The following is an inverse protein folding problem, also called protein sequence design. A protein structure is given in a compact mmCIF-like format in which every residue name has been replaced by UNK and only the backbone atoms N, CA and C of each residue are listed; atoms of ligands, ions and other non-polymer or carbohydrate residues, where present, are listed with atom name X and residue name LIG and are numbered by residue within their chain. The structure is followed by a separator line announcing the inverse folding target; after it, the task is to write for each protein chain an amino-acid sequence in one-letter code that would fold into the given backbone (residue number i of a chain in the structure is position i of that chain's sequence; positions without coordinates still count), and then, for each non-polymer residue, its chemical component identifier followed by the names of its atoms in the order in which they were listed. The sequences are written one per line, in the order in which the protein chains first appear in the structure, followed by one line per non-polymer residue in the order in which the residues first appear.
data_IF_856483039836
#
_entry.id   IF_856483039836
#
_cell.length_a   1.000
_cell.length_b   1.000
_cell.length_c   1.000
_cell.angle_alpha   90.00
_cell.angle_beta   90.00
_cell.angle_gamma   90.00
#
_symmetry.space_group_name_H-M   'P 1'
#
loop_
_entity.id
_entity.type
_entity.pdbx_description
1 polymer ?
#
# COMPACT_ATOMS: atom_id res chain seq x y z
N UNK A 1 -34.57 -0.43 -59.32
CA UNK A 1 -34.62 0.03 -58.30
C UNK A 1 -34.28 -1.19 -57.27
N UNK A 2 -34.84 -2.19 -57.41
CA UNK A 2 -34.95 -3.40 -56.37
C UNK A 2 -33.47 -3.89 -55.65
N UNK A 3 -32.44 -3.89 -56.79
CA UNK A 3 -31.27 -4.25 -56.39
C UNK A 3 -30.44 -3.54 -55.42
N UNK A 4 -30.31 -2.24 -55.70
CA UNK A 4 -29.62 -1.05 -54.67
C UNK A 4 -30.09 -0.95 -53.24
N UNK A 5 -31.69 -1.02 -53.02
CA UNK A 5 -32.02 -0.99 -52.08
C UNK A 5 -31.57 -2.15 -50.86
N UNK A 6 -31.34 -3.43 -51.80
CA UNK A 6 -30.93 -4.64 -51.00
C UNK A 6 -29.84 -4.40 -50.30
N UNK A 7 -29.18 -3.78 -51.36
CA UNK A 7 -27.20 -3.50 -51.45
C UNK A 7 -27.01 -2.95 -50.07
N UNK A 8 -28.08 -1.41 -49.96
CA UNK A 8 -27.97 -0.91 -48.86
C UNK A 8 -28.65 -0.81 -47.84
N UNK A 9 -29.28 -1.77 -47.82
CA UNK A 9 -29.91 -2.56 -46.63
C UNK A 9 -28.97 -3.41 -45.87
N UNK A 10 -27.88 -4.18 -46.68
CA UNK A 10 -26.90 -4.94 -46.13
C UNK A 10 -25.90 -4.11 -45.56
N UNK A 11 -25.29 -2.98 -46.49
CA UNK A 11 -24.30 -2.49 -45.56
C UNK A 11 -24.65 -1.56 -44.19
N UNK A 12 -26.26 -1.43 -44.58
CA UNK A 12 -26.70 -0.90 -43.19
C UNK A 12 -26.58 -1.82 -41.81
N UNK A 13 -27.07 -3.00 -42.14
CA UNK A 13 -27.20 -4.13 -40.86
C UNK A 13 -25.68 -4.49 -40.79
N UNK A 14 -24.91 -4.56 -41.80
CA UNK A 14 -23.16 -4.37 -41.95
C UNK A 14 -22.37 -3.25 -40.94
N UNK A 15 -23.03 -2.26 -40.86
CA UNK A 15 -22.10 -1.42 -39.96
C UNK A 15 -23.11 -1.17 -38.89
N UNK A 16 -24.36 -1.57 -38.52
CA UNK A 16 -25.03 -1.95 -36.89
C UNK A 16 -24.13 -3.18 -36.35
N UNK A 17 -23.71 -4.32 -36.91
CA UNK A 17 -23.58 -5.83 -36.74
C UNK A 17 -22.21 -5.40 -36.40
N UNK A 18 -21.10 -4.32 -36.27
CA UNK A 18 -20.21 -4.33 -35.67
C UNK A 18 -20.04 -4.51 -33.99
N UNK A 19 -19.59 -6.13 -33.68
CA UNK A 19 -19.48 -6.49 -32.16
C UNK A 19 -18.55 -4.68 -31.63
N UNK A 20 -19.36 -4.24 -30.49
CA UNK A 20 -18.32 -3.70 -29.70
C UNK A 20 -17.42 -4.54 -29.07
N UNK A 21 -16.58 -4.48 -29.49
CA UNK A 21 -15.37 -5.11 -28.27
C UNK A 21 -15.00 -3.52 -27.53
N UNK A 22 -15.34 -5.06 -25.96
CA UNK A 22 -15.20 -4.37 -25.06
C UNK A 22 -13.38 -4.34 -24.60
N UNK A 23 -13.33 -2.58 -24.79
CA UNK A 23 -12.02 -2.70 -24.37
C UNK A 23 -11.78 -2.62 -23.08
N UNK A 24 -10.86 -3.74 -23.22
CA UNK A 24 -9.89 -3.30 -21.55
C UNK A 24 -9.77 -1.68 -21.00
N UNK A 25 -10.39 -1.55 -19.83
CA UNK A 25 -10.16 -0.25 -19.25
C UNK A 25 -9.13 -0.81 -18.20
N UNK A 26 -8.00 0.39 -17.87
CA UNK A 26 -7.28 0.29 -16.84
C UNK A 26 -6.85 1.27 -16.33
N UNK A 27 -7.36 1.04 -15.04
CA UNK A 27 -7.06 2.40 -13.89
C UNK A 27 -6.02 1.94 -13.02
N UNK A 28 -5.39 3.08 -12.44
CA UNK A 28 -4.10 3.43 -12.06
C UNK A 28 -4.56 4.60 -10.82
N UNK A 29 -4.22 3.82 -9.78
CA UNK A 29 -4.54 4.95 -8.55
C UNK A 29 -4.06 6.21 -8.48
N UNK A 30 -2.83 5.98 -8.66
CA UNK A 30 -1.35 6.81 -8.73
C UNK A 30 -1.86 8.00 -9.48
N UNK A 31 -2.32 7.09 -10.70
CA UNK A 31 -1.99 8.77 -11.90
C UNK A 31 -3.52 9.76 -11.69
N UNK A 32 -4.79 8.90 -11.03
CA UNK A 32 -5.76 9.95 -10.74
C UNK A 32 -5.80 10.85 -9.59
N UNK A 33 -4.41 10.43 -8.73
CA UNK A 33 -4.39 11.18 -7.16
C UNK A 33 -3.15 11.72 -7.16
N UNK A 34 -2.28 11.35 -8.13
CA UNK A 34 -0.76 11.78 -8.53
C UNK A 34 0.09 10.85 -7.69
N UNK A 35 1.03 11.87 -8.08
CA UNK A 35 2.45 10.76 -7.69
C UNK A 35 2.64 9.45 -9.09
N UNK A 36 3.89 8.78 -8.06
CA UNK A 36 4.23 7.46 -8.95
C UNK A 36 4.42 6.38 -8.22
N UNK A 37 3.92 5.52 -8.63
CA UNK A 37 4.25 4.11 -7.70
C UNK A 37 5.33 3.82 -7.21
N UNK A 38 5.11 3.02 -6.32
CA UNK A 38 6.80 3.00 -5.19
C UNK A 38 6.80 1.51 -4.97
N UNK A 39 8.71 0.84 -4.67
CA UNK A 39 8.85 -0.33 -4.39
C UNK A 39 10.00 -0.49 -3.58
N UNK A 40 9.61 -0.67 -2.46
CA UNK A 40 10.41 -0.81 -1.69
C UNK A 40 10.85 -2.30 -1.54
N UNK A 41 12.16 -2.70 -1.75
CA UNK A 41 12.99 -3.83 -1.91
C UNK A 41 13.43 -4.22 -1.08
N UNK A 42 13.35 -5.50 -0.78
CA UNK A 42 14.05 -6.63 0.19
C UNK A 42 15.32 -6.65 -0.33
N UNK A 43 16.01 -7.05 1.17
CA UNK A 43 17.84 -7.08 0.62
C UNK A 43 18.26 -7.98 0.71
N UNK A 44 18.45 -8.87 -0.80
CA UNK A 44 19.16 -10.04 -0.84
C UNK A 44 20.17 -10.51 -0.12
N UNK A 45 20.99 -9.65 0.02
CA UNK A 45 22.47 -9.14 0.85
C UNK A 45 22.31 -9.56 2.47
N UNK A 46 21.36 -10.13 3.30
CA UNK A 46 20.89 -10.45 4.72
C UNK A 46 19.49 -11.16 4.54
N UNK A 47 19.81 -11.37 5.86
CA UNK A 47 18.55 -12.70 6.26
C UNK A 47 17.23 -11.31 7.27
N UNK A 48 17.39 -10.24 7.29
CA UNK A 48 17.03 -9.79 8.25
C UNK A 48 15.58 -8.95 7.70
N UNK A 49 15.04 -9.54 6.40
CA UNK A 49 13.88 -9.03 6.26
C UNK A 49 12.83 -10.06 5.24
N UNK A 50 13.72 -11.27 5.38
CA UNK A 50 13.28 -12.08 4.65
C UNK A 50 11.70 -12.75 4.34
N UNK A 51 10.99 -12.07 5.36
CA UNK A 51 10.02 -12.22 6.26
C UNK A 51 8.84 -10.92 5.69
N UNK A 52 9.50 -9.85 5.84
CA UNK A 52 8.60 -8.69 5.95
C UNK A 52 8.32 -8.06 4.72
N UNK A 53 7.90 -8.80 3.77
CA UNK A 53 7.02 -8.32 2.28
C UNK A 53 5.99 -7.12 2.74
N UNK A 54 4.72 -8.06 3.74
CA UNK A 54 4.02 -7.02 4.74
C UNK A 54 4.68 -5.48 4.87
N UNK A 55 5.44 -5.30 5.32
CA UNK A 55 6.12 -4.24 5.63
C UNK A 55 6.55 -3.11 4.60
N UNK A 56 7.60 -3.64 3.90
CA UNK A 56 7.55 -3.29 2.42
C UNK A 56 6.40 -2.52 1.47
N UNK A 57 5.75 -3.64 1.58
CA UNK A 57 3.85 -2.85 1.15
C UNK A 57 3.75 -1.84 1.57
N UNK A 58 3.32 -1.50 2.93
CA UNK A 58 3.05 -0.60 4.21
C UNK A 58 3.92 0.35 3.73
N UNK A 59 5.36 0.34 3.70
CA UNK A 59 6.20 1.12 3.26
C UNK A 59 5.72 2.14 2.21
N UNK A 60 5.53 1.12 0.85
CA UNK A 60 5.15 2.14 -0.72
C UNK A 60 3.98 2.75 -0.11
N UNK A 61 2.75 2.56 0.40
CA UNK A 61 1.69 3.00 0.64
C UNK A 61 1.89 4.36 1.65
N UNK A 62 2.37 4.28 2.63
CA UNK A 62 3.08 5.16 3.70
C UNK A 62 3.79 6.46 2.96
N UNK A 63 4.48 6.18 1.64
CA UNK A 63 5.40 6.92 1.22
C UNK A 63 4.17 7.82 0.01
N UNK A 64 3.85 7.13 -0.66
CA UNK A 64 3.10 7.43 -2.09
C UNK A 64 1.55 8.20 -1.58
N UNK A 65 0.99 7.65 -0.10
CA UNK A 65 -0.15 8.08 0.74
C UNK A 65 0.23 9.69 1.20
N UNK A 66 1.44 9.99 1.35
CA UNK A 66 2.00 11.00 1.91
C UNK A 66 2.01 10.91 3.44
N UNK A 67 2.37 10.30 4.15
CA UNK A 67 2.78 9.54 5.68
C UNK A 67 4.01 9.49 5.95
N UNK A 68 5.10 9.71 4.98
CA UNK A 68 6.18 9.88 5.52
C UNK A 68 6.76 11.24 5.94
N UNK A 69 7.35 11.04 6.86
CA UNK A 69 8.05 12.01 7.76
C UNK A 69 9.26 12.53 7.13
N UNK A 70 9.92 14.24 7.81
CA UNK A 70 11.03 14.40 7.34
C UNK A 70 12.72 13.58 7.34
N UNK A 71 12.33 12.20 8.27
CA UNK A 71 13.50 11.54 8.34
C UNK A 71 13.37 10.61 7.63
N UNK A 72 11.95 10.05 7.46
CA UNK A 72 11.89 8.75 6.38
C UNK A 72 11.23 9.07 5.33
N UNK A 73 11.15 9.88 4.36
CA UNK A 73 11.00 10.49 3.00
C UNK A 73 10.56 9.96 2.12
N UNK A 74 11.04 8.51 1.84
CA UNK A 74 10.67 7.22 0.28
C UNK A 74 10.58 6.61 1.29
N UNK A 75 10.19 5.27 0.37
CA UNK A 75 8.79 4.39 0.37
C UNK A 75 10.29 3.04 1.27
N UNK A 76 11.76 3.38 0.50
CA UNK A 76 12.78 2.50 1.11
C UNK A 76 13.15 3.20 2.33
N UNK A 77 13.28 4.50 2.95
CA UNK A 77 13.59 4.74 3.92
C UNK A 77 12.74 4.82 5.36
N UNK A 78 10.90 4.17 4.75
CA UNK A 78 10.35 3.71 5.89
C UNK A 78 10.49 2.69 6.07
N UNK A 79 11.07 1.82 4.79
CA UNK A 79 11.14 0.11 4.93
C UNK A 79 12.18 -0.24 5.91
N UNK A 80 13.22 0.07 5.81
CA UNK A 80 14.49 0.81 6.71
C UNK A 80 14.09 0.76 7.95
N UNK A 81 13.12 1.55 8.52
CA UNK A 81 12.56 1.85 9.84
C UNK A 81 12.35 0.68 10.41
N UNK A 82 11.21 -0.29 9.25
CA UNK A 82 10.44 -1.50 9.70
C UNK A 82 11.75 -2.74 9.86
N UNK A 83 12.97 -2.64 9.41
CA UNK A 83 13.83 -3.44 9.46
C UNK A 83 14.32 -3.51 10.55
N UNK A 84 14.57 -2.25 10.95
CA UNK A 84 15.24 -1.87 12.51
C UNK A 84 14.48 -2.06 13.82
N UNK A 85 13.27 -1.92 13.66
CA UNK A 85 12.30 -2.25 14.67
C UNK A 85 11.86 -3.66 14.86
N UNK A 86 11.42 -3.99 14.19
CA UNK A 86 10.10 -5.09 13.96
C UNK A 86 11.14 -6.52 13.55
N UNK A 87 10.49 -7.59 14.35
CA UNK A 87 11.37 -8.97 13.95
C UNK A 87 10.78 -9.51 12.52
N UNK A 88 11.87 -9.88 11.84
CA UNK A 88 11.91 -10.94 10.85
C UNK A 88 10.59 -11.75 10.70
N UNK A 89 9.73 -11.53 10.77
CA UNK A 89 8.64 -12.31 10.53
C UNK A 89 7.06 -11.80 9.86
N UNK A 90 6.37 -13.05 9.71
CA UNK A 90 5.33 -12.83 8.39
C UNK A 90 4.13 -11.54 9.59
N UNK A 91 3.23 -10.73 8.75
CA UNK A 91 2.39 -9.80 9.51
C UNK A 91 1.31 -9.28 7.92
N UNK A 92 0.78 -8.27 8.55
CA UNK A 92 -0.03 -7.06 8.26
C UNK A 92 0.43 -6.03 7.64
N UNK A 93 -0.07 -4.99 6.91
CA UNK A 93 -0.10 -3.70 6.28
C UNK A 93 -0.32 -3.06 7.70
N UNK A 94 -1.56 -3.67 7.84
CA UNK A 94 -2.62 -2.91 8.94
C UNK A 94 -1.53 -2.61 10.35
N UNK A 95 -0.53 -3.27 10.81
CA UNK A 95 0.52 -3.91 11.92
C UNK A 95 1.19 -2.42 11.73
N UNK A 96 1.55 -2.67 10.46
CA UNK A 96 2.37 -1.24 10.37
C UNK A 96 2.29 0.16 9.50
N UNK A 97 0.98 -0.05 9.84
CA UNK A 97 0.44 1.46 9.54
C UNK A 97 -0.05 2.08 10.91
N UNK A 98 -0.30 0.86 11.79
CA UNK A 98 -1.02 1.48 12.88
C UNK A 98 0.33 1.96 14.16
N UNK A 99 1.14 1.24 14.07
CA UNK A 99 2.85 1.22 14.52
C UNK A 99 3.17 2.42 13.87
N UNK A 100 3.65 2.90 12.67
CA UNK A 100 4.45 4.13 12.53
C UNK A 100 3.02 5.15 12.67
N UNK A 101 1.69 4.84 12.96
CA UNK A 101 0.93 6.16 13.06
C UNK A 101 0.81 6.29 14.62
N UNK A 102 0.35 5.30 15.58
CA UNK A 102 0.09 5.81 16.87
C UNK A 102 1.48 5.10 17.61
N UNK A 103 2.48 4.14 17.25
CA UNK A 103 3.06 3.30 17.98
C UNK A 103 2.89 1.91 18.93
N UNK A 104 1.03 1.79 18.38
CA UNK A 104 0.73 0.83 18.70
C UNK A 104 1.54 -0.62 18.14
N UNK A 105 1.25 -1.87 18.48
CA UNK A 105 2.04 -2.83 18.02
C UNK A 105 0.93 -3.97 18.58
N UNK A 106 0.99 -5.13 17.56
CA UNK A 106 0.15 -6.75 18.06
C UNK A 106 1.10 -7.09 19.26
N UNK A 107 0.10 -7.60 20.16
CA UNK A 107 0.47 -7.87 21.45
C UNK A 107 1.92 -9.66 21.48
N UNK A 108 3.08 -9.47 22.16
CA UNK A 108 4.17 -10.27 21.93
C UNK A 108 3.49 -11.72 22.38
N UNK A 109 4.04 -12.53 21.44
CA UNK A 109 3.72 -14.16 21.52
C UNK A 109 2.94 -14.22 20.25
N UNK A 110 2.41 -13.65 19.50
CA UNK A 110 1.43 -14.18 18.31
C UNK A 110 2.64 -14.83 17.23
N UNK A 111 2.55 -15.93 16.47
CA UNK A 111 3.34 -16.75 15.59
C UNK A 111 3.64 -14.91 14.52
N UNK A 112 2.96 -14.19 14.59
CA UNK A 112 3.50 -12.96 14.10
C UNK A 112 4.04 -11.86 14.25
N UNK A 113 4.84 -10.73 13.35
CA UNK A 113 5.63 -9.81 13.67
C UNK A 113 5.44 -9.03 14.85
N UNK A 114 6.63 -8.43 15.40
CA UNK A 114 6.12 -7.65 16.60
C UNK A 114 7.62 -6.54 16.76
N UNK A 115 7.10 -5.85 17.39
CA UNK A 115 8.23 -4.62 17.55
C UNK A 115 9.17 -4.85 19.01
N UNK A 116 10.57 -5.23 18.32
CA UNK A 116 11.47 -6.02 19.51
C UNK A 116 12.51 -4.90 19.50
N UNK A 117 12.75 -3.64 19.06
CA UNK A 117 13.27 -2.97 19.67
C UNK A 117 12.62 -1.77 19.73
N UNK A 118 12.36 -0.74 21.14
CA UNK A 118 11.80 0.42 21.76
C UNK A 118 12.09 1.32 20.95
N UNK A 119 11.74 2.17 20.37
CA UNK A 119 12.20 3.98 19.91
C UNK A 119 11.79 4.22 18.98
N UNK A 120 10.96 3.21 17.68
CA UNK A 120 10.54 3.59 16.91
C UNK A 120 8.98 4.10 16.88
N UNK A 121 8.13 4.44 15.74
CA UNK A 121 6.60 4.49 15.77
C UNK A 121 5.92 5.49 16.29
N UNK A 122 4.80 5.54 15.79
CA UNK A 122 4.02 6.94 16.32
C UNK A 122 4.58 7.91 15.80
N UNK A 123 4.82 8.20 14.95
CA UNK A 123 5.43 9.51 14.45
C UNK A 123 4.21 10.40 14.36
N UNK A 124 2.81 10.07 14.10
CA UNK A 124 1.46 11.15 14.39
C UNK A 124 0.75 10.70 15.57
N UNK A 125 1.64 10.24 16.20
CA UNK A 125 0.71 9.63 17.49
C UNK A 125 0.23 11.31 18.61
N UNK A 126 0.84 12.12 18.34
CA UNK A 126 0.94 13.36 18.80
C UNK A 126 -0.68 14.08 18.33
N UNK A 127 -0.63 14.20 16.88
CA UNK A 127 -1.39 14.84 16.01
C UNK A 127 -2.84 13.78 16.39
N UNK A 128 -2.41 12.74 16.60
CA UNK A 128 -4.06 11.66 16.66
C UNK A 128 -4.56 12.18 18.09
N UNK A 129 -3.56 12.19 18.82
CA UNK A 129 -4.15 12.41 20.38
C UNK A 129 -4.76 14.03 20.64
N UNK A 130 -4.09 14.73 19.95
CA UNK A 130 -4.47 16.46 19.84
C UNK A 130 -5.82 16.58 19.21
N UNK A 131 -6.09 15.64 17.90
CA UNK A 131 -7.45 15.56 17.18
C UNK A 131 -8.56 14.60 17.71
N UNK A 132 -7.94 14.10 18.31
CA UNK A 132 -9.14 12.76 18.77
C UNK A 132 -9.17 11.95 17.48
N UNK A 133 -8.10 11.77 16.75
CA UNK A 133 -8.13 10.64 15.76
C UNK A 133 -8.24 9.19 16.45
N UNK A 134 -8.73 8.40 15.37
CA UNK A 134 -8.85 6.88 15.55
C UNK A 134 -7.94 6.17 14.03
N UNK A 135 -6.93 5.35 14.54
CA UNK A 135 -6.33 4.91 13.51
C UNK A 135 -7.06 4.25 12.32
N UNK A 136 -8.35 3.43 13.37
CA UNK A 136 -9.61 2.44 12.28
C UNK A 136 -10.59 3.31 11.78
N UNK A 137 -10.36 4.46 11.75
CA UNK A 137 -10.98 5.61 10.94
C UNK A 137 -9.96 5.71 9.38
N UNK A 138 -8.54 5.42 9.51
CA UNK A 138 -7.73 5.56 8.79
C UNK A 138 -7.21 4.11 7.70
N UNK A 139 -7.82 3.21 7.83
CA UNK A 139 -7.63 1.85 7.52
C UNK A 139 -8.65 0.93 6.84
N UNK A 140 -8.79 0.30 6.10
CA UNK A 140 -10.01 -0.12 5.58
C UNK A 140 -9.25 -1.71 5.33
N UNK A 141 -10.51 -2.63 5.77
CA UNK A 141 -10.15 -4.22 5.17
C UNK A 141 -10.91 -4.67 4.20
N UNK A 142 -10.90 -5.53 3.37
CA UNK A 142 -11.85 -7.28 2.55
C UNK A 142 -11.32 -8.27 3.27
N UNK A 143 -11.88 -9.23 3.53
CA UNK A 143 -11.70 -10.66 4.14
C UNK A 143 -12.63 -11.27 3.32
N UNK A 144 -13.67 -11.05 2.38
CA UNK A 144 -14.36 -11.95 1.95
C UNK A 144 -14.11 -11.93 0.36
N UNK A 145 -13.62 -13.33 0.11
CA UNK A 145 -13.00 -13.85 -1.05
C UNK A 145 -13.29 -13.31 -1.93
N UNK A 146 -15.20 -13.99 -2.29
CA UNK A 146 -15.80 -13.23 -3.47
C UNK A 146 -15.45 -11.45 -3.89
N UNK A 147 -15.32 -10.97 -2.92
CA UNK A 147 -15.09 -9.10 -3.29
C UNK A 147 -13.70 -8.82 -3.68
N UNK A 148 -12.76 -9.01 -3.16
CA UNK A 148 -11.36 -8.98 -3.39
C UNK A 148 -10.99 -7.67 -4.28
N UNK A 149 -11.45 -8.42 -5.81
CA UNK A 149 -11.15 -7.23 -6.52
C UNK A 149 -12.38 -6.37 -6.81
N UNK A 150 -13.65 -6.08 -6.55
CA UNK A 150 -14.08 -5.21 -6.00
C UNK A 150 -14.00 -4.39 -4.92
N UNK A 151 -13.39 -4.86 -3.78
CA UNK A 151 -12.67 -4.01 -2.77
C UNK A 151 -11.57 -2.96 -3.48
N UNK A 152 -10.48 -3.62 -4.27
CA UNK A 152 -9.24 -3.39 -4.70
C UNK A 152 -9.57 -2.12 -5.81
N UNK A 153 -10.78 -2.48 -6.43
CA UNK A 153 -11.43 -1.36 -7.74
C UNK A 153 -11.84 0.00 -6.95
N UNK A 154 -12.80 -0.46 -5.41
CA UNK A 154 -13.00 0.55 -4.65
C UNK A 154 -12.12 1.51 -3.92
N UNK A 155 -11.09 0.89 -3.26
CA UNK A 155 -10.27 1.77 -2.84
C UNK A 155 -9.47 2.26 -3.60
N UNK A 156 -8.75 1.85 -5.06
CA UNK A 156 -8.07 2.58 -5.74
C UNK A 156 -8.84 3.73 -6.59
N UNK A 157 -9.91 3.86 -6.51
CA UNK A 157 -11.07 4.56 -6.76
C UNK A 157 -11.24 5.50 -6.02
N UNK A 158 -11.46 5.37 -4.67
CA UNK A 158 -11.71 6.35 -3.53
C UNK A 158 -10.31 6.67 -3.01
N UNK A 159 -9.18 7.05 -3.92
CA UNK A 159 -8.31 7.36 -3.67
C UNK A 159 -7.42 7.07 -2.33
N UNK A 160 -7.40 5.90 -2.10
CA UNK A 160 -6.71 5.03 -0.95
C UNK A 160 -5.40 4.01 -1.47
N UNK A 161 -4.48 4.15 -0.51
CA UNK A 161 -3.29 3.50 -1.12
C UNK A 161 -3.40 1.52 -0.93
N UNK A 162 -4.04 0.96 -1.84
CA UNK A 162 -4.12 -0.63 -1.74
C UNK A 162 -3.07 -1.34 -1.54
N UNK A 163 -3.11 -2.31 -0.66
CA UNK A 163 -2.61 -3.32 -0.54
C UNK A 163 -3.08 -5.15 -0.89
N UNK A 164 -2.02 -6.22 -0.70
CA UNK A 164 -3.06 -7.49 -0.60
C UNK A 164 -2.23 -8.34 0.25
N UNK A 165 -2.90 -9.16 0.51
CA UNK A 165 -2.10 -10.64 0.98
C UNK A 165 -2.60 -11.53 -0.05
N UNK A 166 -1.91 -11.95 -0.51
CA UNK A 166 -2.04 -13.31 -1.12
C UNK A 166 -1.55 -14.28 -0.52
N UNK A 167 -2.22 -15.65 -0.45
CA UNK A 167 -1.97 -16.97 0.04
C UNK A 167 -1.98 -18.16 -1.03
N UNK A 168 -1.75 -19.14 -0.44
CA UNK A 168 -1.35 -20.51 -1.10
C UNK A 168 -1.27 -21.85 0.18
N UNK A 169 -1.97 -22.98 -0.10
CA UNK A 169 -2.00 -23.85 0.66
C UNK A 169 -0.52 -24.89 0.19
N UNK A 170 0.12 -25.19 1.11
CA UNK A 170 1.12 -25.92 1.14
C UNK A 170 0.90 -27.34 2.37
N UNK A 171 0.41 -28.39 1.50
CA UNK A 171 -0.08 -29.56 2.57
C UNK A 171 -0.86 -28.83 3.71
N UNK A 172 -0.47 -29.08 4.73
CA UNK A 172 -2.01 -28.81 5.67
C UNK A 172 -0.94 -27.49 6.15
N UNK A 173 -0.70 -26.70 5.78
CA UNK A 173 0.07 -24.79 6.26
C UNK A 173 -0.44 -23.92 4.98
N UNK A 174 -0.52 -23.35 5.53
CA UNK A 174 -0.55 -21.86 4.60
C UNK A 174 0.54 -20.74 4.53
N UNK A 175 0.71 -20.63 3.13
CA UNK A 175 1.76 -19.56 3.05
C UNK A 175 1.19 -18.23 2.77
N UNK A 176 1.97 -17.19 2.96
CA UNK A 176 1.59 -15.86 2.68
C UNK A 176 2.21 -15.03 2.10
N UNK A 177 2.04 -14.10 1.66
CA UNK A 177 3.03 -13.16 0.85
C UNK A 177 2.04 -11.56 0.91
N UNK A 178 3.37 -10.62 0.83
CA UNK A 178 2.09 -9.17 0.60
C UNK A 178 2.37 -8.48 -0.83
N UNK A 179 1.71 -7.70 -1.68
CA UNK A 179 2.29 -6.93 -2.02
C UNK A 179 1.16 -5.48 -2.45
N UNK A 180 1.57 -4.61 -3.14
CA UNK A 180 1.10 -3.46 -3.61
C UNK A 180 0.54 -3.46 -4.59
N UNK A 181 -0.94 -3.05 -4.23
CA UNK A 181 -1.72 -2.56 -5.68
C UNK A 181 -1.49 -1.34 -5.90
N UNK A 182 -1.55 -0.74 -7.31
CA UNK A 182 -1.37 -0.14 -7.94
C UNK A 182 -2.62 0.78 -9.23
N UNK A 183 -2.91 -0.60 -9.27
CA UNK A 183 -3.46 -0.86 -11.36
C UNK A 183 -4.77 -1.54 -11.21
N UNK A 184 -5.60 -1.70 -11.84
CA UNK A 184 -6.47 -3.10 -12.07
C UNK A 184 -7.23 -2.81 -13.41
N UNK A 185 -7.22 -4.20 -13.75
CA UNK A 185 -8.11 -3.78 -15.46
C UNK A 185 -9.24 -4.46 -15.09
N UNK A 186 -10.22 -4.01 -16.34
CA UNK A 186 -11.62 -4.49 -16.02
C UNK A 186 -12.16 -4.27 -17.47
N UNK A 187 -12.67 -5.34 -18.29
CA UNK A 187 -13.24 -5.76 -19.45
C UNK A 187 -14.87 -4.79 -19.80
N UNK A 188 -15.01 -4.91 -18.79
CA UNK A 188 -16.60 -3.88 -19.12
C UNK A 188 -17.73 -5.28 -18.56
N UNK A 189 -17.17 -6.30 -18.23
CA UNK A 189 -17.87 -7.43 -17.77
C UNK A 189 -17.40 -8.26 -16.26
N UNK A 190 -15.65 -8.50 -16.37
CA UNK A 190 -14.99 -8.86 -15.22
C UNK A 190 -13.83 -8.13 -14.84
N UNK A 191 -13.34 -8.44 -14.00
CA UNK A 191 -11.69 -8.06 -13.29
C UNK A 191 -11.05 -8.77 -14.14
N UNK A 192 -9.72 -8.50 -14.90
CA UNK A 192 -9.22 -9.06 -15.58
C UNK A 192 -7.37 -9.43 -15.39
N UNK A 193 -7.26 -8.34 -14.20
CA UNK A 193 -5.57 -8.00 -13.60
C UNK A 193 -5.81 -7.31 -12.66
N UNK A 194 -3.82 -6.88 -12.04
CA UNK A 194 -3.81 -5.98 -11.67
C UNK A 194 -2.14 -5.83 -11.69
N UNK A 195 -2.00 -4.40 -11.71
CA UNK A 195 -0.56 -4.00 -11.57
C UNK A 195 -0.37 -3.97 -10.10
N UNK A 196 1.33 -4.67 -10.07
CA UNK A 196 1.42 -4.41 -8.35
C UNK A 196 2.90 -4.45 -8.40
N UNK A 197 3.84 -4.05 -7.05
CA UNK A 197 4.96 -3.76 -6.88
C UNK A 197 5.53 -5.39 -5.78
N UNK A 198 6.63 -6.09 -6.10
CA UNK A 198 6.26 -7.16 -5.49
C UNK A 198 8.03 -7.14 -4.58
N UNK A 199 8.21 -6.88 -3.08
CA UNK A 199 9.75 -6.96 -2.82
C UNK A 199 10.45 -7.48 -2.86
N UNK A 200 9.73 -9.15 -3.31
CA UNK A 200 10.89 -9.96 -4.04
C UNK A 200 11.14 -9.98 -5.28
N UNK A 201 11.31 -9.10 -5.96
CA UNK A 201 11.97 -9.23 -7.05
C UNK A 201 13.46 -8.61 -7.19
N UNK A 202 14.32 -9.04 -6.09
CA UNK A 202 15.63 -9.14 -6.14
C UNK A 202 16.69 -8.95 -6.83
N UNK A 203 17.14 -7.04 -7.07
CA UNK A 203 18.55 -7.13 -7.73
C UNK A 203 17.89 -6.27 -9.76
N UNK A 204 16.09 -6.00 -9.63
CA UNK A 204 16.31 -5.02 -10.69
C UNK A 204 15.82 -3.38 -10.30
N UNK A 205 16.23 -2.34 -10.99
CA UNK A 205 15.53 -1.76 -10.76
C UNK A 205 14.16 -1.92 -10.46
N UNK A 206 13.39 -0.59 -9.84
CA UNK A 206 11.83 -0.98 -9.54
C UNK A 206 11.30 -1.55 -10.45
N UNK A 207 9.99 -2.33 -10.21
CA UNK A 207 9.36 -2.93 -11.13
C UNK A 207 7.41 -3.08 -11.13
N UNK A 208 7.00 -2.61 -12.00
CA UNK A 208 5.35 -2.37 -11.84
C UNK A 208 5.05 -3.80 -12.67
N UNK A 209 4.83 -4.72 -12.26
CA UNK A 209 4.38 -5.90 -12.89
C UNK A 209 2.36 -6.53 -12.93
N UNK A 210 2.01 -6.69 -13.88
CA UNK A 210 1.00 -7.25 -13.93
C UNK A 210 0.85 -8.35 -13.72
N UNK A 211 -0.24 -9.03 -13.53
CA UNK A 211 -0.87 -10.28 -13.44
C UNK A 211 -2.19 -9.99 -13.68
N UNK A 212 -2.86 -11.84 -14.86
CA UNK A 212 -3.62 -11.69 -14.47
C UNK A 212 -4.42 -12.21 -13.52
N UNK A 213 -5.68 -11.85 -13.46
CA UNK A 213 -6.75 -12.68 -12.63
C UNK A 213 -7.52 -13.86 -13.03
N UNK A 214 -8.05 -14.52 -11.89
CA UNK A 214 -8.82 -15.21 -12.08
C UNK A 214 -9.87 -15.99 -11.31
N UNK A 215 -11.28 -15.37 -11.34
CA UNK A 215 -12.40 -16.25 -10.36
C UNK A 215 -12.57 -17.48 -10.17
N UNK A 216 -12.26 -18.36 -9.45
CA UNK A 216 -12.27 -20.29 -9.65
C UNK A 216 -12.64 -20.43 -8.11
N UNK A 217 -13.37 -20.94 -7.94
CA UNK A 217 -13.72 -22.00 -6.51
C UNK A 217 -13.87 -20.69 -5.24
N UNK A 218 -14.74 -19.56 -5.57
CA UNK A 218 -14.95 -18.79 -4.64
C UNK A 218 -13.95 -17.98 -4.15
N UNK A 219 -12.73 -17.57 -5.02
CA UNK A 219 -11.87 -17.17 -4.81
C UNK A 219 -10.27 -16.50 -6.08
N UNK A 220 -10.30 -15.00 -6.15
CA UNK A 220 -9.79 -14.81 -6.92
C UNK A 220 -8.00 -15.01 -6.82
N UNK A 221 -7.69 -15.95 -8.06
CA UNK A 221 -5.78 -15.89 -8.12
C UNK A 221 -5.10 -15.08 -8.77
N UNK A 222 -3.91 -14.74 -8.82
CA UNK A 222 -2.95 -14.35 -9.58
C UNK A 222 -2.25 -15.35 -10.49
N UNK A 223 -3.34 -15.56 -11.71
CA UNK A 223 -2.05 -15.97 -12.89
C UNK A 223 -0.88 -15.79 -12.76
N UNK A 224 -0.07 -17.15 -12.91
CA UNK A 224 1.38 -16.61 -13.08
C UNK A 224 2.05 -16.73 -11.91
N UNK A 225 1.31 -16.23 -10.67
CA UNK A 225 1.86 -16.39 -9.26
C UNK A 225 1.64 -17.83 -8.72
N UNK A 226 1.62 -18.90 -9.16
CA UNK A 226 2.01 -20.37 -8.50
C UNK A 226 0.80 -21.02 -7.57
N UNK A 227 -0.47 -20.32 -8.45
CA UNK A 227 -1.52 -20.83 -7.20
C UNK A 227 -1.77 -20.02 -6.27
N UNK A 228 -1.57 -18.81 -5.84
CA UNK A 228 -1.57 -18.02 -4.98
C UNK A 228 -3.22 -17.05 -4.98
N UNK A 229 -3.52 -16.71 -4.01
CA UNK A 229 -5.18 -16.36 -4.29
C UNK A 229 -5.14 -15.14 -2.93
N UNK A 230 -5.95 -14.21 -3.43
CA UNK A 230 -6.00 -12.98 -2.92
C UNK A 230 -6.59 -13.26 -1.25
N UNK A 231 -6.27 -13.37 -0.48
CA UNK A 231 -7.20 -13.98 0.72
C UNK A 231 -7.38 -11.97 1.54
N UNK A 232 -6.62 -11.14 1.37
CA UNK A 232 -6.97 -10.01 2.24
C UNK A 232 -6.78 -8.73 1.45
N UNK A 233 -7.81 -7.45 1.02
CA UNK A 233 -7.30 -6.20 0.49
C UNK A 233 -7.66 -5.69 1.62
N UNK A 234 -5.87 -4.75 2.04
CA UNK A 234 -5.99 -3.48 3.35
C UNK A 234 -5.56 -2.37 2.40
N UNK A 235 -6.39 -1.24 2.66
CA UNK A 235 -6.21 0.34 2.30
C UNK A 235 -6.08 1.24 3.80
N UNK A 236 -5.35 1.74 2.77
CA UNK A 236 -4.88 3.33 3.73
C UNK A 236 -5.38 4.41 2.99
N UNK A 237 -6.34 5.35 3.87
CA UNK A 237 -6.62 6.93 3.67
C UNK A 237 -5.00 7.65 3.21
N UNK A 238 -5.62 8.26 2.40
CA UNK A 238 -4.42 9.53 1.89
C UNK A 238 -4.07 10.83 3.19
N UNK A 239 -3.38 10.99 3.29
CA UNK A 239 -2.91 12.33 3.84
C UNK A 239 -3.02 13.45 2.46
N UNK A 240 -4.48 14.13 3.04
CA UNK A 240 -4.68 14.94 2.02
C UNK A 240 -4.49 16.85 2.92
N UNK A 241 -4.43 16.65 3.81
CA UNK A 241 -4.12 17.51 4.50
C UNK A 241 -2.42 18.05 4.43
N UNK A 242 -2.35 19.07 3.49
CA UNK A 242 -1.12 19.50 3.30
C UNK A 242 -0.72 21.09 4.19
N UNK A 243 -0.66 20.40 5.41
CA UNK A 243 -0.33 21.34 6.21
C UNK A 243 0.77 20.65 6.80
N UNK A 244 2.02 20.81 6.50
CA UNK A 244 3.45 20.93 7.29
C UNK A 244 3.57 19.68 8.52
N UNK A 245 4.42 18.33 8.24
CA UNK A 245 4.43 17.80 9.55
C UNK A 245 5.24 18.76 10.55
N UNK A 246 4.36 18.35 11.78
CA UNK A 246 4.66 19.18 12.95
C UNK A 246 6.38 18.60 13.34
N UNK A 247 7.34 19.56 13.15
CA UNK A 247 9.15 19.48 14.08
C UNK A 247 8.39 18.97 15.04
N UNK A 248 9.10 17.67 15.57
CA UNK A 248 8.76 16.91 16.62
C UNK A 248 9.61 18.20 17.64
N UNK A 249 8.74 18.07 19.47
CA UNK A 249 8.73 19.12 19.95
C UNK A 249 10.08 19.08 20.51
N UNK A 250 11.05 17.90 20.52
CA UNK A 250 12.35 18.05 20.88
C UNK A 250 13.13 19.55 20.34
N UNK A 251 13.33 19.51 19.08
CA UNK A 251 13.93 20.76 18.56
C UNK A 251 12.97 21.98 18.94
N UNK A 252 12.05 22.74 19.52
CA UNK A 252 11.81 23.39 19.95
C UNK A 252 12.32 23.69 21.02
N UNK A 253 12.81 22.34 22.10
CA UNK A 253 13.13 22.41 23.04
C UNK A 253 14.66 22.81 23.00
N UNK A 254 15.69 22.16 22.52
CA UNK A 254 16.68 22.60 22.25
C UNK A 254 16.89 23.87 21.53
N UNK A 255 16.25 24.42 20.25
CA UNK A 255 16.54 25.90 20.21
C UNK A 255 15.83 26.76 21.11
N UNK A 256 15.17 26.38 21.82
CA UNK A 256 14.63 27.20 23.70
C UNK A 256 15.70 27.09 23.97
N UNK A 257 16.24 26.03 24.28
CA UNK A 257 17.43 26.11 25.53
C UNK A 257 18.37 26.29 25.03
N UNK A 258 19.30 26.69 23.51
CA UNK A 258 20.43 27.10 23.32
C UNK A 258 19.94 28.43 23.69
N UNK A 259 19.05 29.37 23.37
CA UNK A 259 18.65 30.70 23.66
C UNK A 259 18.74 31.08 25.23
N UNK A 260 17.97 30.29 26.06
CA UNK A 260 18.35 30.68 27.12
C UNK A 260 19.50 30.48 27.99
N UNK A 261 20.23 29.43 27.28
CA UNK A 261 22.25 29.46 27.59
C UNK A 261 22.61 30.58 27.42
N UNK A 262 22.96 31.03 26.48
CA UNK A 262 23.46 32.08 25.72
C UNK A 262 22.66 33.90 27.05
N UNK A 263 21.84 33.89 27.06
CA UNK A 263 20.85 34.93 28.07
C UNK A 263 21.37 34.80 29.14
N UNK A 264 21.96 34.03 29.89
CA UNK A 264 22.73 34.22 31.61
C UNK A 264 23.84 34.56 31.57
N UNK A 265 24.84 34.64 30.78
CA UNK A 265 26.31 34.72 31.23
C UNK A 265 26.39 36.19 31.05
N UNK A 266 25.41 37.09 31.53
CA UNK A 266 26.27 38.76 31.36
C UNK A 266 25.67 39.53 32.42
N UNK A 267 25.49 38.84 34.25
CA UNK A 267 25.50 39.46 35.20
C UNK A 267 26.25 38.93 36.15
N UNK A 268 27.46 38.85 36.06
CA UNK A 268 27.93 38.26 37.74
C UNK A 268 29.43 39.12 37.39
N UNK A 269 29.73 40.08 37.78
CA UNK A 269 30.90 41.26 38.14
C UNK A 269 30.49 42.25 38.83
N UNK A 270 30.57 42.66 40.00
CA UNK A 270 30.49 43.67 40.68
C UNK A 270 31.92 43.52 41.71
#
# INVERSE_FOLDING_TARGET
MKKHAILFLILVVLFIAVPSFASVTNYFGYTTYGGTWSDADKTYSNSDDDYMCWAAAASNILSWAGWSTSLYSSADSIFAAFQEYWTDQGGLMSYGWDWWFTGATPSYGTSASYVYVSGGGGYYKSLFESLSLNFADYYHEETNAGSMMSAIATYLTSGYGTTIGIYKAIGNSITGHALTVWGYAYDGNEYTGIWVTDSDDYGSSDSLTYYDVEYKNGKWYLEGYNGYYIGVVEALDRNTSSSAVPIPAAIWLFSSGLLGLIGFRKKIAH
#
